data_IF_563639553592
#
_entry.id   IF_563639553592
#
_cell.length_a   1.000
_cell.length_b   1.000
_cell.length_c   1.000
_cell.angle_alpha   90.00
_cell.angle_beta   90.00
_cell.angle_gamma   90.00
#
_symmetry.space_group_name_H-M   'P 1'
#
loop_
_entity.id
_entity.type
_entity.pdbx_description
1 polymer ?
#
# COMPACT_ATOMS: atom_id res chain seq x y z
N UNK A 1 11.20 15.97 15.65
CA UNK A 1 10.98 16.89 17.02
C UNK A 1 10.13 16.66 17.23
N UNK A 2 9.75 15.80 18.47
CA UNK A 2 8.13 16.21 19.21
C UNK A 2 8.35 16.91 20.12
N UNK A 3 6.57 17.27 20.35
CA UNK A 3 6.73 18.25 21.29
C UNK A 3 6.89 17.70 22.61
N UNK A 4 8.14 18.49 23.37
CA UNK A 4 8.56 18.52 24.78
C UNK A 4 7.27 18.63 25.98
N UNK A 5 7.27 17.88 27.07
CA UNK A 5 6.28 18.29 28.19
C UNK A 5 6.39 19.89 28.67
N UNK A 6 7.23 20.71 28.44
CA UNK A 6 7.61 22.15 28.68
C UNK A 6 6.91 22.47 27.11
N UNK A 7 6.35 22.37 26.36
CA UNK A 7 5.49 22.77 25.28
C UNK A 7 4.18 22.81 24.91
N UNK A 8 3.69 21.35 26.09
CA UNK A 8 2.91 21.01 26.48
C UNK A 8 2.09 21.60 27.69
N UNK A 9 3.12 22.27 28.60
CA UNK A 9 2.84 23.37 29.73
C UNK A 9 2.39 24.44 29.09
N UNK A 10 2.85 24.90 28.36
CA UNK A 10 2.75 26.03 27.84
C UNK A 10 1.16 26.76 27.01
N UNK A 11 0.38 25.30 26.70
CA UNK A 11 -0.73 25.50 26.29
C UNK A 11 -2.00 25.48 27.35
N UNK A 12 -3.28 25.73 27.15
CA UNK A 12 -4.32 26.15 27.85
C UNK A 12 -5.05 24.34 28.01
N UNK A 13 -5.57 24.76 29.08
CA UNK A 13 -5.87 22.83 29.68
C UNK A 13 -6.81 21.82 28.68
N UNK A 14 -7.41 22.71 27.91
CA UNK A 14 -8.43 22.09 26.64
C UNK A 14 -7.68 21.91 25.59
N UNK A 15 -6.22 22.11 24.97
CA UNK A 15 -5.28 22.16 23.81
C UNK A 15 -4.46 20.74 24.67
N UNK A 16 -4.26 20.90 25.59
CA UNK A 16 -3.23 19.61 26.08
C UNK A 16 -4.08 18.19 26.50
N UNK A 17 -5.63 18.38 26.96
CA UNK A 17 -6.54 16.95 26.85
C UNK A 17 -6.42 16.49 25.18
N UNK A 18 -6.46 17.09 24.32
CA UNK A 18 -6.59 17.06 23.09
C UNK A 18 -5.16 16.45 22.52
N UNK A 19 -3.61 17.11 22.62
CA UNK A 19 -2.76 16.67 22.24
C UNK A 19 -2.50 15.51 22.73
N UNK A 20 -2.29 15.46 24.06
CA UNK A 20 -2.96 14.21 25.07
C UNK A 20 -3.43 12.45 24.57
N UNK A 21 -4.67 13.01 24.38
CA UNK A 21 -5.19 12.05 23.15
C UNK A 21 -5.25 11.27 22.22
N UNK A 22 -4.60 12.49 21.47
CA UNK A 22 -4.13 12.41 19.90
C UNK A 22 -2.89 11.33 20.39
N UNK A 23 -2.24 11.87 21.20
CA UNK A 23 -0.34 10.68 21.38
C UNK A 23 -1.06 9.15 21.51
N UNK A 24 -2.13 9.37 22.63
CA UNK A 24 -2.63 7.54 23.14
C UNK A 24 -2.97 7.46 21.61
N UNK A 25 -4.36 8.01 21.42
CA UNK A 25 -4.65 7.60 19.93
C UNK A 25 -3.39 6.94 18.60
N UNK A 26 -2.48 7.99 18.86
CA UNK A 26 -1.51 6.98 17.63
C UNK A 26 -0.31 6.07 18.38
N UNK A 27 -0.04 5.95 19.45
CA UNK A 27 0.81 5.03 20.57
C UNK A 27 -0.42 3.39 20.60
N UNK A 28 -1.53 4.14 20.56
CA UNK A 28 -2.18 2.43 20.10
C UNK A 28 -2.39 2.00 19.03
N UNK A 29 -2.54 2.71 18.44
CA UNK A 29 -2.12 2.42 16.71
C UNK A 29 -1.11 2.30 16.37
N UNK A 30 -0.25 2.71 16.75
CA UNK A 30 1.39 2.03 16.46
C UNK A 30 1.71 0.57 17.32
N UNK A 31 1.13 0.56 18.15
CA UNK A 31 1.02 -1.06 18.98
C UNK A 31 0.55 -1.75 18.52
N UNK A 32 -1.04 -1.62 18.00
CA UNK A 32 -1.90 -2.73 17.37
C UNK A 32 -0.97 -2.71 15.71
N UNK A 33 -0.82 -1.57 15.44
CA UNK A 33 0.27 -2.35 13.93
C UNK A 33 1.59 -2.95 14.47
N UNK A 34 2.16 -2.77 14.98
CA UNK A 34 2.92 -3.96 15.76
C UNK A 34 2.94 -5.19 15.88
N UNK A 35 1.48 -5.22 16.85
CA UNK A 35 1.29 -6.80 16.65
C UNK A 35 0.95 -7.34 15.69
N UNK A 36 0.32 -5.97 14.85
CA UNK A 36 -0.28 -7.31 13.42
C UNK A 36 1.10 -7.88 12.81
N UNK A 37 2.18 -6.54 12.65
CA UNK A 37 3.63 -7.43 12.03
C UNK A 37 3.83 -8.69 12.00
N UNK A 38 3.90 -8.29 13.80
CA UNK A 38 4.74 -9.37 14.80
C UNK A 38 3.70 -10.70 14.66
N UNK A 39 2.73 -10.75 14.21
CA UNK A 39 2.06 -12.29 14.06
C UNK A 39 1.95 -12.42 12.05
N UNK A 40 2.05 -11.23 11.31
CA UNK A 40 2.38 -11.42 10.15
C UNK A 40 3.82 -12.60 9.64
N UNK A 41 4.61 -12.02 10.70
CA UNK A 41 5.55 -12.99 10.42
C UNK A 41 5.35 -14.29 10.85
N UNK A 42 4.72 -15.05 10.96
CA UNK A 42 4.22 -16.31 11.86
C UNK A 42 3.21 -16.72 10.93
N UNK A 43 2.88 -15.52 10.56
CA UNK A 43 1.62 -16.66 9.16
C UNK A 43 2.26 -16.93 8.12
N UNK A 44 1.28 -17.38 7.15
CA UNK A 44 1.47 -18.25 6.25
C UNK A 44 2.30 -17.60 5.16
N UNK A 45 3.28 -18.30 4.62
CA UNK A 45 4.22 -18.17 3.59
C UNK A 45 3.31 -17.44 2.10
N UNK A 46 3.89 -16.60 1.35
CA UNK A 46 3.55 -16.30 -0.14
C UNK A 46 4.94 -16.76 -0.78
N UNK A 47 4.49 -18.21 -1.79
CA UNK A 47 5.95 -18.89 -2.25
C UNK A 47 6.68 -17.66 -3.68
N UNK A 48 5.11 -16.70 -3.98
CA UNK A 48 5.91 -15.61 -4.92
C UNK A 48 6.04 -14.53 -4.70
N UNK A 49 6.50 -14.14 -3.56
CA UNK A 49 6.89 -12.88 -2.76
C UNK A 49 8.13 -12.14 -3.42
N UNK A 50 8.27 -11.32 -3.60
CA UNK A 50 9.75 -10.29 -4.25
C UNK A 50 10.02 -9.79 -3.17
N UNK A 51 9.27 -9.37 -2.08
CA UNK A 51 9.95 -8.44 -1.13
C UNK A 51 9.08 -9.49 0.81
N UNK A 52 9.94 -9.31 1.58
CA UNK A 52 9.14 -9.17 3.20
C UNK A 52 8.82 -8.72 3.51
N UNK A 53 8.24 -7.42 2.51
CA UNK A 53 7.00 -6.95 3.10
C UNK A 53 5.88 -7.08 2.46
N UNK A 54 5.72 -7.19 0.94
CA UNK A 54 4.54 -8.38 0.37
C UNK A 54 4.18 -9.28 1.29
N UNK A 55 5.41 -10.38 2.04
CA UNK A 55 4.67 -11.14 2.73
C UNK A 55 4.31 -11.08 3.57
N UNK A 56 4.79 -10.02 4.39
CA UNK A 56 4.33 -9.07 5.99
C UNK A 56 2.66 -8.49 5.17
N UNK A 57 2.89 -8.14 4.46
CA UNK A 57 1.12 -7.63 3.88
C UNK A 57 0.30 -8.50 3.42
N UNK A 58 0.99 -9.44 3.00
CA UNK A 58 0.09 -10.61 2.83
C UNK A 58 -0.20 -11.21 3.59
N UNK A 59 0.13 -11.78 4.92
CA UNK A 59 0.19 -12.17 5.89
C UNK A 59 -1.03 -11.58 7.07
N UNK A 60 -0.36 -10.18 7.34
CA UNK A 60 -1.25 -9.22 7.83
C UNK A 60 -2.71 -8.88 7.51
N UNK A 61 -2.59 -8.39 6.49
CA UNK A 61 -3.87 -7.76 5.66
C UNK A 61 -4.59 -9.10 4.47
N UNK A 62 -3.96 -9.84 3.59
CA UNK A 62 -4.65 -10.51 2.91
C UNK A 62 -5.39 -11.76 3.12
N UNK A 63 -4.24 -12.24 3.82
CA UNK A 63 -4.59 -14.22 4.80
C UNK A 63 -5.67 -13.59 5.43
N UNK A 64 -6.04 -12.68 6.37
CA UNK A 64 -7.47 -12.94 6.93
C UNK A 64 -8.39 -12.51 6.06
N UNK A 65 -8.58 -11.93 5.03
CA UNK A 65 -9.28 -11.85 4.68
C UNK A 65 -10.13 -13.39 3.63
N UNK A 66 -8.79 -13.69 3.19
CA UNK A 66 -9.04 -14.84 2.19
C UNK A 66 -9.40 -16.19 3.11
N UNK A 67 -9.21 -16.11 4.45
CA UNK A 67 -9.69 -16.83 5.55
C UNK A 67 -11.23 -16.48 5.76
N UNK A 68 -11.62 -15.34 5.49
CA UNK A 68 -13.17 -15.02 6.23
C UNK A 68 -14.06 -15.35 4.95
N UNK A 69 -13.09 -15.92 3.81
CA UNK A 69 -14.05 -15.99 2.70
C UNK A 69 -14.54 -15.06 1.82
N UNK A 70 -13.51 -13.74 1.90
CA UNK A 70 -14.34 -12.48 1.09
C UNK A 70 -13.58 -12.67 -0.32
N UNK A 71 -12.17 -12.80 0.00
CA UNK A 71 -11.50 -12.72 -1.56
C UNK A 71 -11.91 -14.24 -2.48
N UNK A 72 -12.12 -13.38 -4.03
CA UNK A 72 -12.59 -14.58 -4.73
C UNK A 72 -11.46 -15.12 -5.09
N UNK A 73 -10.22 -14.20 -5.94
CA UNK A 73 -9.42 -14.51 -6.46
C UNK A 73 -7.82 -13.22 -6.02
N UNK A 74 -6.65 -14.06 -6.18
CA UNK A 74 -5.75 -13.25 -5.99
C UNK A 74 -4.69 -13.48 -7.17
N UNK A 75 -4.01 -12.29 -8.33
CA UNK A 75 -3.54 -12.83 -9.03
C UNK A 75 -1.95 -11.57 -8.36
N UNK A 76 -0.71 -12.84 -8.25
CA UNK A 76 0.23 -11.71 -8.31
C UNK A 76 0.68 -11.51 -9.22
N UNK A 77 2.11 -9.67 -8.90
CA UNK A 77 2.89 -9.43 -10.24
C UNK A 77 1.58 -9.61 -11.69
N UNK A 78 0.85 -8.99 -11.51
CA UNK A 78 0.25 -9.02 -12.65
C UNK A 78 0.10 -8.09 -13.88
N UNK A 79 0.60 -8.15 -14.81
CA UNK A 79 1.49 -6.99 -16.02
C UNK A 79 0.57 -6.44 -16.54
N UNK A 80 0.75 -5.31 -16.53
CA UNK A 80 -0.43 -4.63 -17.65
C UNK A 80 0.57 -3.54 -18.72
N UNK A 81 0.04 -3.72 -19.74
CA UNK A 81 0.64 -2.56 -20.57
C UNK A 81 -0.23 -1.39 -20.85
N UNK A 82 0.89 -0.21 -20.51
CA UNK A 82 0.65 0.60 -20.01
C UNK A 82 0.88 1.82 -21.21
N UNK A 83 1.69 1.28 -22.34
CA UNK A 83 2.02 1.80 -23.87
C UNK A 83 2.42 0.92 -24.66
N UNK A 84 1.70 0.64 -25.76
CA UNK A 84 2.42 -0.13 -26.58
C UNK A 84 4.01 0.25 -27.05
N UNK A 85 5.14 -0.38 -27.32
CA UNK A 85 6.36 -0.20 -28.47
C UNK A 85 5.69 0.41 -29.17
N UNK A 86 6.24 1.75 -29.75
CA UNK A 86 6.14 2.59 -31.00
C UNK A 86 7.49 3.22 -31.64
N UNK A 87 7.00 4.10 -32.18
CA UNK A 87 8.60 4.88 -33.02
C UNK A 87 7.53 6.34 -33.63
N UNK A 88 8.60 6.83 -32.90
CA UNK A 88 8.19 8.45 -33.19
C UNK A 88 9.47 9.16 -33.38
N UNK A 89 8.77 9.83 -34.91
CA UNK A 89 10.27 10.64 -35.06
C UNK A 89 11.35 10.08 -35.23
N UNK A 90 12.00 8.68 -35.25
CA UNK A 90 12.95 7.89 -35.37
C UNK A 90 13.32 7.51 -34.48
N UNK A 91 12.60 7.76 -33.20
CA UNK A 91 13.10 7.67 -31.75
C UNK A 91 12.07 6.21 -31.45
N UNK A 92 12.98 5.35 -31.23
CA UNK A 92 12.00 3.50 -30.48
C UNK A 92 12.08 3.89 -28.95
N UNK A 93 10.33 4.15 -29.31
CA UNK A 93 9.87 4.02 -27.53
C UNK A 93 9.63 2.44 -27.26
N UNK A 94 10.59 2.32 -26.04
CA UNK A 94 10.08 0.87 -25.21
C UNK A 94 8.37 0.50 -25.19
N UNK A 95 7.77 -0.49 -25.07
CA UNK A 95 6.31 -1.11 -23.93
C UNK A 95 6.72 -0.76 -22.73
N UNK A 96 5.66 0.40 -22.13
CA UNK A 96 5.59 0.81 -20.42
C UNK A 96 4.03 -0.10 -19.98
N UNK A 97 5.22 -0.97 -18.83
CA UNK A 97 4.19 -1.83 -18.12
C UNK A 97 4.09 -0.99 -17.05
N UNK A 98 3.01 -1.58 -16.05
CA UNK A 98 2.77 -1.67 -14.80
C UNK A 98 2.61 -2.83 -14.48
N UNK A 99 3.02 -3.23 -12.99
CA UNK A 99 2.85 -4.64 -12.24
C UNK A 99 2.67 -4.03 -11.10
N UNK A 100 0.94 -4.70 -10.19
CA UNK A 100 1.15 -4.22 -8.52
C UNK A 100 1.49 -5.43 -8.45
N UNK A 101 1.51 -5.18 -6.98
CA UNK A 101 2.27 -6.92 -6.17
C UNK A 101 1.16 -7.53 -6.29
N UNK A 102 -0.21 -7.03 -5.55
CA UNK A 102 -1.47 -7.55 -6.14
C UNK A 102 -2.13 -7.00 -6.69
N UNK A 103 -3.36 -8.57 -7.25
CA UNK A 103 -4.72 -7.54 -8.14
C UNK A 103 -5.65 -8.74 -7.11
N UNK A 104 -6.38 -8.25 -6.61
CA UNK A 104 -7.24 -8.95 -5.40
C UNK A 104 -8.81 -9.11 -6.31
N UNK A 105 -9.65 -9.48 -6.64
CA UNK A 105 -10.76 -9.60 -7.05
C UNK A 105 -12.07 -10.30 -5.62
N UNK A 106 -12.91 -9.67 -4.75
CA UNK A 106 -13.25 -10.05 -3.70
C UNK A 106 -14.58 -10.61 -4.50
N UNK A 107 -15.60 -11.46 -3.42
CA UNK A 107 -16.82 -11.95 -3.56
C UNK A 107 -17.61 -10.96 -4.12
N UNK A 108 -17.77 -10.21 -3.99
CA UNK A 108 -18.82 -9.10 -3.85
C UNK A 108 -18.50 -8.32 -5.44
N UNK A 109 -17.45 -8.74 -6.30
CA UNK A 109 -17.22 -8.44 -7.69
C UNK A 109 -16.34 -6.54 -7.47
N UNK A 110 -16.16 -6.53 -6.40
CA UNK A 110 -15.05 -5.59 -6.25
C UNK A 110 -13.59 -5.42 -6.82
N UNK A 111 -12.93 -4.86 -7.21
CA UNK A 111 -11.29 -5.05 -7.38
C UNK A 111 -10.80 -3.97 -6.47
N UNK A 112 -9.73 -4.98 -5.88
CA UNK A 112 -8.28 -3.92 -5.34
C UNK A 112 -7.36 -4.38 -6.37
N UNK A 113 -6.45 -3.01 -6.42
CA UNK A 113 -5.10 -3.29 -7.11
C UNK A 113 -4.04 -2.70 -5.59
N UNK A 114 -3.28 -3.37 -5.14
CA UNK A 114 -2.21 -3.00 -4.07
C UNK A 114 -0.69 -3.17 -4.51
N UNK A 115 -0.40 -1.98 -4.53
CA UNK A 115 1.07 -2.35 -4.40
C UNK A 115 1.69 -1.49 -2.95
N UNK A 116 2.78 -2.43 -2.45
CA UNK A 116 3.33 -2.48 -1.80
C UNK A 116 4.78 -1.82 -1.51
N UNK A 117 4.79 -0.42 -0.55
CA UNK A 117 5.88 0.13 -0.97
C UNK A 117 6.66 0.48 0.56
N UNK A 118 7.90 0.59 0.95
CA UNK A 118 8.62 1.52 2.16
C UNK A 118 8.94 2.66 1.71
N UNK A 119 8.93 3.39 2.67
CA UNK A 119 8.54 4.91 3.06
C UNK A 119 10.23 5.42 2.39
N UNK A 120 11.07 4.83 2.18
CA UNK A 120 12.78 5.06 2.04
C UNK A 120 12.44 4.51 0.39
N UNK A 121 11.81 3.85 -0.31
CA UNK A 121 12.29 3.85 -1.28
C UNK A 121 10.94 4.86 -2.61
N UNK A 122 10.29 5.29 -1.67
CA UNK A 122 8.89 6.18 -2.38
C UNK A 122 9.74 7.49 -2.81
N UNK A 123 10.62 7.64 -2.15
CA UNK A 123 11.21 9.01 -2.30
C UNK A 123 12.34 9.42 -3.32
N UNK A 124 12.53 7.90 -4.08
CA UNK A 124 13.76 7.59 -4.89
C UNK A 124 13.03 7.27 -6.31
N UNK A 125 11.86 6.90 -6.51
CA UNK A 125 11.38 7.29 -8.05
C UNK A 125 10.06 7.40 -8.40
N UNK A 126 11.25 8.44 -9.10
CA UNK A 126 10.58 9.59 -9.81
C UNK A 126 9.46 9.33 -10.72
N UNK A 127 9.97 8.05 -11.99
CA UNK A 127 8.95 6.83 -12.83
C UNK A 127 7.56 6.50 -12.33
N UNK A 128 8.23 5.88 -11.05
CA UNK A 128 7.06 5.59 -10.55
C UNK A 128 5.80 6.02 -10.57
N UNK A 129 5.51 7.36 -10.05
CA UNK A 129 4.77 8.17 -9.97
C UNK A 129 4.34 8.53 -11.56
N UNK A 130 4.70 8.20 -12.49
CA UNK A 130 4.11 8.41 -13.53
C UNK A 130 3.40 7.42 -13.88
N UNK A 131 3.92 6.24 -14.25
CA UNK A 131 3.58 4.52 -14.28
C UNK A 131 2.05 4.25 -13.47
N UNK A 132 2.18 4.97 -12.33
CA UNK A 132 0.82 4.31 -11.35
C UNK A 132 0.09 5.40 -11.60
N UNK A 133 -0.08 6.75 -12.02
CA UNK A 133 -0.78 7.53 -12.65
C UNK A 133 -1.83 7.23 -14.10
N UNK A 134 -0.57 6.68 -14.49
CA UNK A 134 -1.37 5.97 -16.20
C UNK A 134 -2.19 5.04 -15.78
N UNK A 135 -1.63 3.95 -14.96
CA UNK A 135 -1.93 2.85 -14.44
C UNK A 135 -3.44 2.73 -13.81
N UNK A 136 -3.55 3.96 -13.12
CA UNK A 136 -4.95 4.38 -12.48
C UNK A 136 -6.10 5.01 -13.22
N UNK A 137 -5.25 5.63 -14.66
CA UNK A 137 -6.33 6.51 -15.97
C UNK A 137 -6.86 5.69 -16.61
N UNK A 138 -5.83 4.86 -16.53
CA UNK A 138 -6.15 3.67 -18.29
C UNK A 138 -6.86 2.62 -17.68
N UNK A 139 -6.70 2.37 -16.25
CA UNK A 139 -6.84 0.72 -15.86
C UNK A 139 -8.01 1.27 -14.69
N UNK A 140 -7.60 1.37 -13.70
CA UNK A 140 -8.07 1.29 -12.56
C UNK A 140 -9.43 2.43 -12.41
N UNK A 141 -9.55 3.27 -12.93
CA UNK A 141 -10.87 4.61 -12.86
C UNK A 141 -11.58 4.12 -13.10
N UNK A 142 -11.61 3.56 -15.18
CA UNK A 142 -12.53 2.97 -16.08
C UNK A 142 -13.01 1.79 -15.47
N UNK A 143 -12.33 1.01 -14.70
CA UNK A 143 -13.36 0.14 -14.25
C UNK A 143 -13.67 -0.23 -12.86
N UNK A 144 -13.71 0.89 -12.51
CA UNK A 144 -14.05 0.81 -10.91
C UNK A 144 -13.39 0.74 -9.88
N UNK A 145 -12.20 0.09 -10.13
CA UNK A 145 -10.90 -0.73 -9.27
C UNK A 145 -10.56 0.62 -7.85
N UNK A 146 -10.59 -0.33 -6.96
CA UNK A 146 -9.91 0.25 -6.26
C UNK A 146 -8.18 0.66 -5.75
N UNK A 147 -7.69 1.58 -5.84
CA UNK A 147 -5.77 1.34 -5.54
C UNK A 147 -5.56 1.55 -4.18
N UNK A 148 -4.79 1.06 -3.80
CA UNK A 148 -4.32 1.34 -2.72
C UNK A 148 -3.04 0.77 -2.47
N UNK A 149 -2.07 1.96 -1.88
CA UNK A 149 -0.60 2.46 -1.45
C UNK A 149 -0.10 1.65 0.04
N UNK A 150 0.20 0.57 -0.10
CA UNK A 150 -0.03 -0.04 1.60
C UNK A 150 1.87 0.68 1.74
N UNK A 151 2.28 1.16 2.76
CA UNK A 151 3.47 1.91 3.21
C UNK A 151 3.50 1.37 4.36
N UNK A 152 4.48 0.95 4.78
CA UNK A 152 5.29 0.82 5.65
C UNK A 152 6.40 1.67 6.25
N UNK A 153 5.49 2.44 7.53
CA UNK A 153 6.65 3.67 7.97
C UNK A 153 7.96 3.08 8.50
#
# INVERSE_FOLDING_TARGET
>A
MGLTEKDLARLGPAAQKQIRAALSRRDTAQKARHLQTSAARRGPLLPEADSELEQRYYAAELWPKIMAGLVAQVELHKQFLLYPADTYCGLRLPAAHYTPDFFITYQNGVVEVVEVKSAAVRKLQRDYIYRRRLFIERYARPNGWKFTEYIQE
#
